data_IF_744265810052
#
_entry.id   IF_744265810052
#
_cell.length_a   1.000
_cell.length_b   1.000
_cell.length_c   1.000
_cell.angle_alpha   90.00
_cell.angle_beta   90.00
_cell.angle_gamma   90.00
#
_symmetry.space_group_name_H-M   'P 1'
#
loop_
_entity.id
_entity.type
_entity.pdbx_description
1 polymer ?
#
# COMPACT_ATOMS: atom_id res chain seq x y z
N UNK A 1 -1.49 18.44 12.88
CA UNK A 1 -0.91 17.85 11.98
C UNK A 1 0.28 16.73 12.84
N UNK A 2 -0.44 15.92 13.90
CA UNK A 2 -0.11 14.61 14.87
C UNK A 2 1.20 14.18 13.64
N UNK A 3 1.97 13.76 13.51
CA UNK A 3 3.22 12.88 12.85
C UNK A 3 2.30 11.92 13.21
N UNK A 4 1.92 10.54 11.75
CA UNK A 4 1.51 9.70 12.16
C UNK A 4 2.69 8.87 13.04
N UNK A 5 2.87 8.22 13.82
CA UNK A 5 3.74 8.07 15.05
C UNK A 5 4.39 6.87 13.54
N UNK A 6 5.49 6.76 14.10
CA UNK A 6 6.25 5.18 13.10
C UNK A 6 5.90 4.32 13.46
N UNK A 7 5.07 3.81 14.51
CA UNK A 7 4.37 2.47 14.87
C UNK A 7 2.68 3.11 13.82
N UNK A 8 2.29 3.91 13.75
CA UNK A 8 1.03 3.74 12.45
C UNK A 8 1.49 3.50 11.22
N UNK A 9 2.57 3.81 11.12
CA UNK A 9 3.23 4.12 9.84
C UNK A 9 3.43 2.48 9.61
N UNK A 10 4.18 1.68 10.34
CA UNK A 10 4.73 0.18 10.06
C UNK A 10 3.44 -0.27 10.17
N UNK A 11 2.46 -0.30 10.70
CA UNK A 11 0.95 -1.31 11.31
C UNK A 11 0.24 -1.33 9.53
N UNK A 12 0.46 0.11 9.43
CA UNK A 12 -0.14 0.27 8.02
C UNK A 12 0.37 -0.51 6.81
N UNK A 13 1.55 -0.77 7.04
CA UNK A 13 2.45 -1.23 6.23
C UNK A 13 2.42 -2.68 6.29
N UNK A 14 2.56 -3.42 7.52
CA UNK A 14 2.27 -4.79 7.94
C UNK A 14 1.15 -5.18 7.28
N UNK A 15 -0.01 -4.21 7.72
CA UNK A 15 -1.18 -5.14 7.15
C UNK A 15 -1.37 -4.90 5.51
N UNK A 16 -0.55 -3.89 5.09
CA UNK A 16 -0.66 -4.36 3.70
C UNK A 16 0.53 -5.25 3.01
N UNK A 17 1.08 -5.97 3.50
CA UNK A 17 1.94 -6.94 2.63
C UNK A 17 1.08 -7.92 3.58
N UNK A 18 0.74 -8.04 4.83
CA UNK A 18 -0.73 -9.15 5.24
C UNK A 18 -1.58 -9.67 4.45
N UNK A 19 -1.82 -8.58 3.98
CA UNK A 19 -3.18 -8.79 2.73
C UNK A 19 -2.42 -9.25 1.50
N UNK A 20 -1.22 -8.87 0.81
CA UNK A 20 -0.81 -9.12 -0.55
C UNK A 20 -0.18 -10.62 -0.28
N UNK A 21 0.01 -10.79 0.94
CA UNK A 21 0.67 -12.34 1.54
C UNK A 21 -0.55 -13.17 1.18
N UNK A 22 -1.70 -12.95 1.74
CA UNK A 22 -2.98 -13.76 2.01
C UNK A 22 -3.15 -13.38 0.63
N UNK A 23 -3.04 -12.89 -0.31
CA UNK A 23 -3.59 -12.73 -1.31
C UNK A 23 -2.60 -14.27 -2.55
N UNK A 24 -1.58 -13.70 -2.45
CA UNK A 24 -0.46 -14.83 -3.31
C UNK A 24 -0.23 -15.97 -2.47
N UNK A 25 -0.73 -16.43 -1.12
CA UNK A 25 -0.88 -17.68 -0.81
C UNK A 25 -1.57 -18.79 -1.53
N UNK A 26 -3.11 -17.76 -1.55
CA UNK A 26 -3.93 -18.56 -2.42
C UNK A 26 -4.15 -18.53 -3.94
N UNK A 27 -3.34 -17.43 -4.58
CA UNK A 27 -3.06 -17.88 -5.96
C UNK A 27 -1.32 -18.43 -5.89
N UNK A 28 -0.67 -19.19 -5.42
CA UNK A 28 0.43 -20.13 -5.29
C UNK A 28 -0.16 -21.27 -5.22
N UNK A 29 -1.02 -21.81 -4.31
CA UNK A 29 -2.06 -22.76 -3.99
C UNK A 29 -2.44 -22.97 -5.62
N UNK A 30 -2.86 -21.98 -6.47
CA UNK A 30 -4.32 -22.43 -7.08
C UNK A 30 -3.34 -22.61 -8.58
N UNK A 31 -1.64 -22.83 -8.39
CA UNK A 31 -0.47 -22.76 -9.21
C UNK A 31 -0.44 -21.49 -10.40
N UNK A 32 -0.51 -20.23 -10.17
CA UNK A 32 -0.88 -18.70 -10.89
C UNK A 32 1.34 -18.42 -10.73
N UNK A 33 1.72 -17.82 -11.75
CA UNK A 33 2.57 -17.44 -11.99
C UNK A 33 3.45 -16.28 -11.18
N UNK A 34 2.38 -15.62 -10.26
CA UNK A 34 2.63 -14.33 -9.27
C UNK A 34 1.70 -15.28 -8.16
N UNK A 35 2.63 -15.26 -6.92
CA UNK A 35 2.44 -16.16 -5.53
C UNK A 35 2.95 -14.92 -4.46
N UNK A 36 2.84 -15.70 -3.74
CA UNK A 36 3.33 -15.23 -2.35
C UNK A 36 4.56 -13.84 -2.24
N UNK A 37 5.51 -14.01 -3.05
CA UNK A 37 6.61 -12.66 -3.15
C UNK A 37 6.10 -11.90 -4.14
N UNK A 38 5.45 -11.98 -5.03
CA UNK A 38 5.04 -11.05 -5.81
C UNK A 38 4.00 -10.06 -4.93
N UNK A 39 2.75 -10.30 -4.77
CA UNK A 39 1.74 -10.00 -4.17
C UNK A 39 1.84 -8.86 -2.63
N UNK A 40 3.22 -9.53 -1.79
CA UNK A 40 3.34 -8.88 -0.59
C UNK A 40 4.17 -7.82 -1.31
N UNK A 41 5.32 -7.97 -1.97
CA UNK A 41 6.15 -6.77 -2.67
C UNK A 41 5.72 -5.74 -2.93
N UNK A 42 4.31 -6.21 -4.14
CA UNK A 42 2.97 -5.04 -4.80
C UNK A 42 2.44 -4.52 -4.04
N UNK A 43 1.93 -5.15 -2.68
CA UNK A 43 1.10 -4.41 -1.65
C UNK A 43 1.96 -3.02 -0.85
N UNK A 44 3.00 -4.30 -0.62
CA UNK A 44 3.81 -2.90 0.21
C UNK A 44 4.12 -1.47 -0.63
N UNK A 45 4.46 -1.82 -1.94
CA UNK A 45 4.96 -0.46 -2.83
C UNK A 45 3.92 0.22 -2.77
N UNK A 46 2.38 -0.66 -3.27
CA UNK A 46 1.16 0.44 -3.28
C UNK A 46 1.20 1.35 -1.91
N UNK A 47 1.70 0.30 -1.03
CA UNK A 47 1.09 1.47 0.07
C UNK A 47 2.31 2.10 0.75
N UNK A 48 2.79 2.54 0.23
CA UNK A 48 4.43 3.04 0.14
C UNK A 48 4.01 4.59 -0.82
N UNK A 49 3.44 3.77 -1.93
CA UNK A 49 3.05 5.21 -2.96
C UNK A 49 2.11 6.31 -2.54
N UNK A 50 0.94 5.20 -1.73
CA UNK A 50 0.08 6.25 -1.18
C UNK A 50 0.47 6.91 -0.21
N UNK A 51 1.07 6.33 0.98
CA UNK A 51 1.96 7.58 1.78
C UNK A 51 2.93 8.25 1.65
N UNK A 52 3.50 8.08 0.72
CA UNK A 52 4.58 8.91 0.04
C UNK A 52 3.91 10.18 -0.71
N UNK A 53 2.64 9.73 -1.55
CA UNK A 53 1.65 10.86 -2.20
C UNK A 53 0.88 11.29 -1.04
N UNK A 54 0.31 10.90 0.11
CA UNK A 54 -0.84 11.60 1.69
C UNK A 54 0.71 13.27 1.89
N UNK A 55 2.02 12.72 2.31
CA UNK A 55 2.93 13.41 2.36
C UNK A 55 3.60 14.66 1.78
N UNK A 56 3.22 14.55 0.44
CA UNK A 56 4.12 15.23 -0.94
C UNK A 56 2.66 16.16 -1.14
N UNK A 57 1.65 15.86 -1.28
CA UNK A 57 0.50 16.44 -1.69
C UNK A 57 -0.15 17.87 -1.00
N UNK A 58 0.58 17.72 0.34
CA UNK A 58 0.75 18.94 0.96
C UNK A 58 -0.65 19.04 2.18
N UNK A 59 -1.61 19.94 2.58
CA UNK A 59 -2.45 20.41 3.32
C UNK A 59 -3.42 20.89 2.62
N UNK A 60 -4.60 20.15 1.72
CA UNK A 60 -5.92 20.83 1.08
C UNK A 60 -7.02 19.81 0.38
N UNK A 61 -7.71 21.09 0.37
CA UNK A 61 -8.71 19.78 -0.54
C UNK A 61 -8.27 18.73 -1.45
N UNK A 62 -7.15 18.94 -2.14
CA UNK A 62 -6.60 18.18 -3.49
C UNK A 62 -5.97 17.04 -2.98
N UNK A 63 -5.63 17.10 -1.50
CA UNK A 63 -4.68 15.36 -1.29
C UNK A 63 -5.50 14.58 -1.03
N UNK A 64 -7.05 14.24 -0.83
CA UNK A 64 -7.41 13.37 -1.35
C UNK A 64 -7.57 12.67 -2.80
N UNK A 65 -7.76 14.05 -3.35
CA UNK A 65 -7.60 13.89 -5.23
C UNK A 65 -6.21 13.01 -5.57
N UNK A 66 -5.39 13.72 -4.98
CA UNK A 66 -3.94 13.15 -5.50
C UNK A 66 -3.68 11.65 -4.97
N UNK A 67 -4.23 10.92 -3.56
CA UNK A 67 -4.01 9.35 -3.28
C UNK A 67 -4.72 9.04 -4.08
N UNK A 68 -6.09 9.80 -4.68
CA UNK A 68 -7.04 8.44 -4.85
C UNK A 68 -6.21 8.03 -6.67
N UNK A 69 -5.56 9.07 -7.18
CA UNK A 69 -5.29 8.80 -8.48
C UNK A 69 -3.65 7.87 -8.31
N UNK A 70 -3.52 8.43 -7.42
CA UNK A 70 -1.83 6.95 -6.97
C UNK A 70 -2.21 5.97 -6.48
N UNK A 71 -3.69 5.64 -6.26
CA UNK A 71 -4.29 4.75 -5.68
C UNK A 71 -5.24 4.13 -6.98
N UNK A 72 -5.21 4.64 -7.74
CA UNK A 72 -6.04 4.13 -9.62
C UNK A 72 -5.11 3.84 -10.09
N UNK A 73 -3.55 4.41 -10.51
CA UNK A 73 -2.31 3.84 -10.99
C UNK A 73 -2.40 5.20 -12.26
N UNK A 74 -3.01 6.32 -11.62
CA UNK A 74 -2.82 7.48 -13.17
C UNK A 74 -2.14 8.37 -12.76
#
# INVERSE_FOLDING_TARGET
MSALAPAETSARLLIAVLFGALIGINRDLHGKPAGLRTHSLVALGAALAVLASARLAGSGDHQADVVSRVAQGV
#
